data_IF_484975504542
#
_entry.id   IF_484975504542
#
_cell.length_a   1.000
_cell.length_b   1.000
_cell.length_c   1.000
_cell.angle_alpha   90.00
_cell.angle_beta   90.00
_cell.angle_gamma   90.00
#
_symmetry.space_group_name_H-M   'P 1'
#
loop_
_entity.id
_entity.type
_entity.pdbx_description
1 polymer ?
#
# COMPACT_ATOMS: atom_id res chain seq x y z
N UNK A 1 38.58 -21.80 -13.15
CA UNK A 1 37.20 -21.96 -13.96
C UNK A 1 36.64 -20.59 -12.58
N UNK A 2 36.31 -19.26 -14.07
CA UNK A 2 36.17 -18.02 -12.82
C UNK A 2 34.32 -17.86 -13.54
N UNK A 3 33.75 -18.40 -12.24
CA UNK A 3 32.11 -18.25 -12.51
C UNK A 3 32.03 -16.14 -12.77
N UNK A 4 31.83 -16.02 -13.67
CA UNK A 4 31.72 -14.42 -14.25
C UNK A 4 29.79 -14.77 -13.84
N UNK A 5 29.45 -14.17 -12.70
CA UNK A 5 27.75 -13.55 -12.81
C UNK A 5 27.84 -12.38 -13.34
N UNK A 6 26.88 -12.75 -14.24
CA UNK A 6 26.55 -11.63 -14.93
C UNK A 6 25.65 -11.26 -13.62
N UNK A 7 25.59 -9.81 -13.23
CA UNK A 7 24.69 -9.13 -12.40
C UNK A 7 24.07 -8.54 -13.17
N UNK A 8 22.09 -9.01 -13.55
CA UNK A 8 21.85 -8.39 -14.30
C UNK A 8 21.10 -6.87 -13.82
N UNK A 9 21.79 -6.22 -14.18
CA UNK A 9 20.61 -5.05 -13.84
C UNK A 9 19.48 -4.60 -13.51
N UNK A 10 18.93 -5.11 -11.85
CA UNK A 10 17.58 -5.51 -11.97
C UNK A 10 16.55 -4.78 -12.38
N UNK A 11 16.05 -5.97 -12.85
CA UNK A 11 14.89 -5.16 -13.92
C UNK A 11 13.00 -5.56 -13.05
N UNK A 12 12.75 -4.45 -12.73
CA UNK A 12 11.87 -3.76 -11.94
C UNK A 12 10.10 -4.06 -12.65
N UNK A 13 9.47 -4.04 -11.70
CA UNK A 13 8.24 -4.13 -12.18
C UNK A 13 7.59 -4.99 -12.27
N UNK A 14 6.29 -5.50 -13.12
CA UNK A 14 5.38 -7.17 -13.06
C UNK A 14 6.19 -7.89 -13.88
N UNK A 15 6.49 -9.01 -12.92
CA UNK A 15 7.38 -10.09 -13.53
C UNK A 15 5.82 -11.29 -14.66
N UNK A 16 6.75 -11.72 -15.26
CA UNK A 16 5.77 -12.95 -16.31
C UNK A 16 5.71 -14.34 -15.27
N UNK A 17 6.66 -14.52 -14.22
CA UNK A 17 6.82 -16.13 -13.85
C UNK A 17 5.63 -15.79 -12.63
N UNK A 18 4.44 -16.86 -12.70
CA UNK A 18 3.61 -16.78 -11.44
C UNK A 18 3.76 -18.67 -11.25
N UNK A 19 3.48 -19.01 -10.15
CA UNK A 19 3.25 -20.03 -9.48
C UNK A 19 2.39 -21.16 -10.29
N UNK A 20 2.79 -22.49 -10.33
CA UNK A 20 2.13 -22.83 -11.04
C UNK A 20 1.24 -23.98 -10.22
N UNK A 21 -0.05 -23.32 -10.42
CA UNK A 21 -1.24 -23.70 -8.90
C UNK A 21 -1.92 -25.41 -9.30
N UNK A 22 -1.79 -25.61 -10.36
CA UNK A 22 -2.27 -26.74 -10.61
C UNK A 22 -1.58 -27.70 -10.02
N UNK A 23 0.01 -27.76 -9.85
CA UNK A 23 1.18 -28.58 -9.39
C UNK A 23 0.54 -28.80 -7.67
N UNK A 24 0.22 -29.84 -7.14
CA UNK A 24 0.12 -30.10 -5.73
C UNK A 24 1.64 -29.87 -5.20
N UNK A 25 3.01 -29.97 -5.58
CA UNK A 25 3.87 -29.60 -5.03
C UNK A 25 4.35 -27.76 -4.73
N UNK A 26 3.72 -27.47 -5.64
CA UNK A 26 3.75 -25.94 -5.19
C UNK A 26 2.47 -26.03 -3.67
N UNK A 27 1.47 -26.25 -3.24
CA UNK A 27 0.93 -26.01 -2.97
C UNK A 27 1.98 -26.66 -1.24
N UNK A 28 2.21 -27.91 -1.01
CA UNK A 28 3.49 -27.91 -0.30
C UNK A 28 4.32 -27.69 0.24
N UNK A 29 5.13 -26.53 -0.89
CA UNK A 29 5.91 -26.10 -0.86
C UNK A 29 5.37 -24.61 -0.02
N UNK A 30 4.25 -24.02 -0.25
CA UNK A 30 4.11 -22.71 0.34
C UNK A 30 3.20 -23.30 1.66
N UNK A 31 2.65 -24.18 1.86
CA UNK A 31 2.40 -24.97 3.46
C UNK A 31 3.38 -24.85 4.16
N UNK A 32 4.84 -25.51 3.62
CA UNK A 32 5.96 -25.38 4.62
C UNK A 32 6.60 -24.08 4.88
N UNK A 33 6.61 -23.57 3.80
CA UNK A 33 7.13 -22.10 3.98
C UNK A 33 6.71 -21.31 4.83
N UNK A 34 5.11 -21.47 4.75
CA UNK A 34 4.16 -20.42 5.57
C UNK A 34 3.75 -21.24 7.00
N UNK A 35 4.23 -22.68 7.59
CA UNK A 35 4.38 -22.84 8.74
C UNK A 35 5.57 -22.28 9.40
N UNK A 36 7.25 -22.83 8.68
CA UNK A 36 8.20 -21.83 9.50
C UNK A 36 8.00 -20.16 9.54
N UNK A 37 7.11 -19.54 9.12
CA UNK A 37 6.78 -18.09 8.76
C UNK A 37 5.64 -17.64 10.06
N UNK A 38 4.77 -18.70 10.43
CA UNK A 38 3.55 -18.75 11.84
C UNK A 38 4.20 -18.78 12.57
N UNK A 39 5.37 -19.91 12.39
CA UNK A 39 5.64 -20.19 13.98
C UNK A 39 7.00 -18.83 14.59
N UNK A 40 7.73 -18.43 13.14
CA UNK A 40 8.85 -17.08 13.44
C UNK A 40 7.92 -16.26 14.03
N UNK A 41 6.69 -15.52 13.33
CA UNK A 41 5.49 -14.61 13.76
C UNK A 41 4.49 -15.30 14.95
N UNK A 42 4.84 -15.46 15.77
CA UNK A 42 3.59 -16.92 16.38
C UNK A 42 2.78 -15.32 17.47
N UNK A 43 3.34 -14.30 17.54
CA UNK A 43 1.99 -13.37 18.15
C UNK A 43 1.37 -12.67 16.90
N UNK A 44 1.73 -12.45 15.87
CA UNK A 44 0.94 -12.24 15.29
C UNK A 44 -0.55 -12.87 14.50
N UNK A 45 -1.49 -12.28 14.61
CA UNK A 45 -2.98 -12.75 14.28
C UNK A 45 -3.41 -13.23 12.83
N UNK A 46 -2.45 -12.04 12.12
CA UNK A 46 -2.69 -11.89 10.61
C UNK A 46 -1.46 -12.44 9.72
N UNK A 47 -1.70 -12.99 8.77
CA UNK A 47 -0.60 -13.67 7.68
C UNK A 47 -0.86 -12.65 6.39
N UNK A 48 0.05 -12.40 5.54
CA UNK A 48 0.23 -11.15 4.36
C UNK A 48 0.42 -12.31 3.13
N UNK A 49 -0.11 -12.83 2.33
CA UNK A 49 0.02 -13.40 1.51
C UNK A 49 0.36 -12.96 0.13
N UNK A 50 0.15 -11.46 -0.02
CA UNK A 50 0.01 -10.80 -1.29
C UNK A 50 -0.84 -10.99 -2.20
N UNK A 51 -0.83 -11.22 -3.24
CA UNK A 51 -1.65 -11.55 -4.22
C UNK A 51 -2.05 -10.42 -5.57
N UNK A 52 -1.05 -9.75 -5.54
CA UNK A 52 -1.46 -8.68 -6.71
C UNK A 52 -0.63 -9.01 -7.85
N UNK A 53 -1.00 -8.00 -8.68
CA UNK A 53 -0.33 -7.69 -10.21
C UNK A 53 0.07 -9.29 -10.84
N UNK A 54 -0.87 -10.26 -10.53
CA UNK A 54 -1.17 -11.69 -11.18
C UNK A 54 -1.08 -11.01 -12.72
N UNK A 55 0.14 -11.58 -13.57
CA UNK A 55 -0.35 -11.81 -15.21
C UNK A 55 -0.66 -13.12 -15.76
N UNK A 56 -2.00 -13.09 -16.12
CA UNK A 56 -2.76 -14.68 -16.54
C UNK A 56 -2.24 -15.13 -17.36
N UNK A 57 -1.05 -15.04 -18.45
CA UNK A 57 -0.70 -15.06 -19.56
C UNK A 57 -0.02 -16.52 -19.65
N UNK A 58 0.63 -16.81 -18.26
CA UNK A 58 1.66 -18.31 -18.54
C UNK A 58 0.27 -19.42 -18.09
N UNK A 59 -0.86 -18.63 -17.48
CA UNK A 59 -1.76 -19.60 -16.77
C UNK A 59 -2.58 -19.71 -18.30
N UNK A 60 -2.62 -18.96 -19.01
CA UNK A 60 -3.54 -18.97 -20.59
C UNK A 60 -2.72 -20.28 -21.33
N UNK A 61 -1.53 -20.07 -21.17
CA UNK A 61 -1.08 -20.93 -22.06
C UNK A 61 -0.27 -22.17 -22.04
N UNK A 62 -0.72 -22.47 -20.41
CA UNK A 62 -0.36 -23.85 -19.72
C UNK A 62 -2.06 -24.87 -20.19
N UNK A 63 -1.12 -25.85 -20.88
CA UNK A 63 -2.58 -26.69 -20.88
C UNK A 63 -2.66 -27.90 -19.60
N UNK A 64 -1.64 -27.95 -18.67
CA UNK A 64 -1.87 -27.99 -16.98
C UNK A 64 -2.75 -27.28 -16.91
N UNK A 65 -3.15 -25.94 -16.40
CA UNK A 65 -3.77 -25.08 -16.09
C UNK A 65 -5.10 -24.68 -16.46
N UNK A 66 -5.03 -24.73 -18.32
CA UNK A 66 -6.21 -24.70 -18.82
C UNK A 66 -7.38 -25.79 -18.55
N UNK A 67 -6.34 -27.23 -18.31
CA UNK A 67 -7.34 -28.56 -17.90
C UNK A 67 -7.78 -28.36 -16.63
N UNK A 68 -6.90 -28.47 -15.35
CA UNK A 68 -7.10 -28.01 -14.52
C UNK A 68 -8.40 -26.89 -13.97
N UNK A 69 -8.66 -26.06 -14.95
CA UNK A 69 -9.48 -24.87 -14.65
C UNK A 69 -11.05 -25.53 -15.32
N UNK A 70 -10.86 -26.39 -16.30
CA UNK A 70 -12.08 -26.94 -16.63
C UNK A 70 -12.40 -27.87 -15.96
N UNK A 71 -11.68 -28.78 -15.24
CA UNK A 71 -11.78 -29.95 -14.23
C UNK A 71 -12.56 -29.64 -13.27
N UNK A 72 -11.92 -28.00 -12.31
CA UNK A 72 -12.47 -28.00 -11.29
C UNK A 72 -13.78 -26.72 -11.22
N UNK A 73 -14.42 -26.83 -12.70
CA UNK A 73 -15.59 -25.68 -13.54
C UNK A 73 -15.36 -24.71 -12.66
N UNK A 74 -13.90 -24.12 -13.22
CA UNK A 74 -13.85 -22.51 -12.89
C UNK A 74 -14.02 -21.64 -14.09
N UNK A 75 -14.17 -20.57 -13.67
CA UNK A 75 -14.29 -19.45 -15.28
C UNK A 75 -13.51 -19.00 -15.73
N UNK A 76 -12.62 -19.14 -15.03
CA UNK A 76 -11.33 -17.79 -15.90
C UNK A 76 -9.90 -18.02 -14.82
N UNK A 77 -8.47 -17.19 -14.94
CA UNK A 77 -7.61 -17.13 -14.43
C UNK A 77 -7.90 -16.36 -13.31
N UNK A 78 -8.71 -15.29 -12.75
CA UNK A 78 -8.81 -14.55 -11.50
C UNK A 78 -10.12 -15.92 -10.73
N UNK A 79 -10.66 -16.23 -11.18
CA UNK A 79 -11.48 -17.85 -10.46
C UNK A 79 -10.20 -18.52 -9.71
N UNK A 80 -9.43 -18.91 -10.69
CA UNK A 80 -8.49 -19.81 -10.07
C UNK A 80 -7.58 -19.33 -9.18
N UNK A 81 -7.45 -18.31 -9.21
CA UNK A 81 -6.89 -17.54 -8.07
C UNK A 81 -7.35 -16.97 -6.74
N UNK A 82 -8.68 -16.95 -6.92
CA UNK A 82 -9.71 -16.84 -6.12
C UNK A 82 -9.63 -18.55 -5.18
N UNK A 83 -9.66 -19.53 -6.30
CA UNK A 83 -9.71 -20.91 -5.77
C UNK A 83 -8.33 -21.05 -4.68
N UNK A 84 -6.87 -21.01 -5.46
CA UNK A 84 -5.77 -20.96 -4.48
C UNK A 84 -5.52 -20.19 -3.44
N UNK A 85 -6.10 -18.74 -3.42
CA UNK A 85 -6.19 -17.69 -2.14
C UNK A 85 -7.13 -18.31 -1.27
N UNK A 86 -8.42 -19.49 -1.54
CA UNK A 86 -9.06 -19.85 -0.83
C UNK A 86 -7.83 -21.13 0.11
N UNK A 87 -7.19 -21.89 -0.83
CA UNK A 87 -6.86 -22.87 -0.34
C UNK A 87 -5.96 -22.48 0.75
N UNK A 88 -5.20 -21.33 0.34
CA UNK A 88 -3.89 -21.09 1.71
C UNK A 88 -4.86 -20.10 2.89
N UNK A 89 -5.77 -19.57 2.55
CA UNK A 89 -6.52 -18.99 3.80
C UNK A 89 -7.04 -19.85 4.52
N UNK A 90 -7.70 -21.14 4.01
CA UNK A 90 -8.14 -22.31 4.46
C UNK A 90 -6.86 -22.93 5.33
N UNK A 91 -5.69 -23.57 5.26
CA UNK A 91 -4.71 -23.48 5.70
C UNK A 91 -4.03 -22.74 6.58
N UNK A 92 -3.87 -21.11 6.87
CA UNK A 92 -4.10 -20.38 7.75
C UNK A 92 -4.83 -20.06 8.46
N UNK A 93 -5.92 -20.38 8.48
CA UNK A 93 -7.05 -20.28 9.10
C UNK A 93 -7.47 -21.92 10.45
N UNK A 94 -7.04 -22.65 9.77
CA UNK A 94 -6.55 -24.21 10.04
C UNK A 94 -5.40 -23.73 11.35
N UNK A 95 -4.17 -23.26 11.65
CA UNK A 95 -3.05 -22.40 12.54
C UNK A 95 -3.69 -21.51 13.54
N UNK A 96 -5.09 -21.05 13.16
CA UNK A 96 -5.95 -20.39 14.14
C UNK A 96 -5.39 -18.68 14.15
N UNK A 97 -5.21 -18.45 12.50
CA UNK A 97 -4.41 -17.26 11.63
C UNK A 97 -5.25 -16.67 10.73
N UNK A 98 -5.36 -15.26 10.57
CA UNK A 98 -6.24 -14.66 9.70
C UNK A 98 -5.40 -14.25 8.35
N UNK A 99 -6.33 -14.51 7.46
CA UNK A 99 -5.43 -14.31 5.78
C UNK A 99 -5.57 -12.72 5.96
N UNK A 100 -4.28 -12.07 5.04
CA UNK A 100 -4.64 -10.83 4.04
C UNK A 100 -3.95 -10.96 2.97
N UNK A 101 -4.45 -9.98 2.25
CA UNK A 101 -4.12 -10.07 0.75
C UNK A 101 -4.30 -8.70 0.14
N UNK A 102 -3.83 -8.51 -0.89
CA UNK A 102 -3.93 -6.84 -1.82
C UNK A 102 -5.26 -7.29 -3.00
N UNK A 103 -6.09 -5.95 -2.76
CA UNK A 103 -7.85 -6.13 -3.54
C UNK A 103 -7.60 -6.98 -4.56
N UNK A 104 -7.05 -7.46 -5.44
CA UNK A 104 -6.59 -8.38 -6.39
C UNK A 104 -7.06 -9.90 -6.07
N UNK A 105 -7.13 -10.55 -4.60
CA UNK A 105 -7.52 -11.36 -4.34
C UNK A 105 -9.01 -11.76 -4.10
N UNK A 106 -10.06 -10.19 -4.22
CA UNK A 106 -11.22 -10.87 -4.88
C UNK A 106 -12.11 -11.66 -5.86
N UNK A 107 -11.22 -10.91 -6.84
CA UNK A 107 -11.47 -11.13 -8.14
C UNK A 107 -12.29 -10.28 -8.91
N UNK A 108 -12.96 -10.43 -9.96
CA UNK A 108 -14.05 -9.44 -10.22
C UNK A 108 -14.10 -8.26 -10.70
N UNK A 109 -12.96 -7.39 -10.77
CA UNK A 109 -12.51 -6.05 -10.91
C UNK A 109 -11.15 -6.21 -11.95
N UNK A 110 -11.64 -5.44 -12.89
CA UNK A 110 -10.33 -5.15 -13.82
C UNK A 110 -9.52 -4.18 -13.46
N UNK A 111 -8.46 -4.21 -12.53
CA UNK A 111 -7.80 -3.40 -11.93
C UNK A 111 -6.22 -2.94 -12.74
N UNK A 112 -6.08 -3.74 -13.57
CA UNK A 112 -5.16 -3.63 -14.53
C UNK A 112 -5.36 -3.57 -16.24
N UNK A 113 -4.10 -2.82 -16.61
CA UNK A 113 -4.51 -2.32 -18.12
C UNK A 113 -4.18 -4.17 -18.74
N UNK A 114 -3.40 -4.60 -18.39
CA UNK A 114 -2.86 -5.95 -19.18
C UNK A 114 -3.89 -7.14 -18.47
N UNK A 115 -5.27 -7.09 -18.00
CA UNK A 115 -6.36 -8.17 -17.66
C UNK A 115 -7.68 -7.27 -18.59
N UNK A 116 -8.38 -8.54 -19.26
CA UNK A 116 -9.47 -8.24 -19.59
C UNK A 116 -10.29 -8.83 -19.32
N UNK A 117 -11.52 -8.47 -20.07
CA UNK A 117 -13.00 -8.72 -18.99
C UNK A 117 -13.64 -10.33 -18.75
N UNK A 118 -12.87 -11.17 -19.89
CA UNK A 118 -12.99 -12.48 -19.77
C UNK A 118 -11.71 -13.30 -18.44
N UNK A 119 -11.23 -12.44 -18.39
CA UNK A 119 -9.59 -12.99 -17.03
C UNK A 119 -10.13 -12.60 -16.35
N UNK A 120 -11.37 -11.74 -15.60
CA UNK A 120 -11.89 -11.35 -14.34
C UNK A 120 -13.09 -11.94 -14.12
N UNK A 121 -13.56 -12.80 -14.84
CA UNK A 121 -15.27 -13.65 -14.85
C UNK A 121 -14.62 -14.49 -13.10
N UNK A 122 -15.54 -14.60 -12.37
CA UNK A 122 -15.50 -15.00 -11.31
C UNK A 122 -16.36 -15.88 -10.49
N UNK A 123 -16.61 -16.95 -10.25
CA UNK A 123 -17.55 -17.84 -9.64
C UNK A 123 -17.51 -18.24 -8.24
N UNK A 124 -16.07 -17.99 -7.88
CA UNK A 124 -15.54 -18.41 -6.66
C UNK A 124 -15.61 -17.01 -5.80
N UNK A 125 -15.86 -17.11 -4.59
CA UNK A 125 -15.96 -16.01 -3.64
C UNK A 125 -14.52 -16.09 -2.39
N UNK A 126 -14.03 -15.35 -2.49
CA UNK A 126 -12.87 -15.17 -1.40
C UNK A 126 -13.63 -15.53 -0.37
N UNK A 127 -12.40 -16.44 0.87
CA UNK A 127 -12.79 -16.50 2.23
C UNK A 127 -13.29 -15.75 3.13
N UNK A 128 -14.35 -15.89 3.79
CA UNK A 128 -14.87 -14.50 4.60
C UNK A 128 -14.21 -13.61 5.19
N UNK A 129 -13.81 -14.67 5.93
CA UNK A 129 -12.83 -14.37 7.38
C UNK A 129 -11.48 -13.81 6.63
N UNK A 130 -11.42 -13.08 5.74
CA UNK A 130 -10.36 -12.91 5.22
C UNK A 130 -10.08 -11.07 4.83
N UNK A 131 -8.74 -10.51 5.63
CA UNK A 131 -8.85 -8.96 5.89
C UNK A 131 -8.11 -8.35 3.87
N UNK A 132 -8.66 -7.79 3.11
CA UNK A 132 -8.49 -6.73 1.80
C UNK A 132 -7.68 -5.63 2.09
N UNK A 133 -6.35 -5.86 1.83
CA UNK A 133 -5.46 -4.36 2.02
C UNK A 133 -5.73 -3.80 0.64
N UNK A 134 -6.55 -2.85 0.49
CA UNK A 134 -6.72 -2.25 -0.72
C UNK A 134 -5.74 -1.14 -0.98
N UNK A 135 -5.37 -1.35 -1.72
CA UNK A 135 -4.21 -0.39 -2.64
C UNK A 135 -4.68 0.20 -4.18
N UNK A 136 -5.31 -0.31 -4.89
CA UNK A 136 -5.73 0.13 -6.09
C UNK A 136 -7.38 -0.05 -6.44
N UNK A 137 -8.15 1.00 -6.83
CA UNK A 137 -9.47 0.74 -7.24
C UNK A 137 -10.26 2.49 -6.81
N UNK A 138 -11.74 2.21 -7.26
CA UNK A 138 -12.62 3.48 -7.04
C UNK A 138 -12.93 3.01 -5.66
N UNK A 139 -13.80 4.26 -5.42
CA UNK A 139 -14.91 3.78 -4.23
C UNK A 139 -15.81 2.50 -3.92
N UNK A 140 -16.31 2.63 -5.52
CA UNK A 140 -17.27 1.61 -5.65
C UNK A 140 -16.89 0.29 -5.34
N UNK A 141 -15.42 0.07 -5.91
CA UNK A 141 -14.90 -0.94 -5.13
C UNK A 141 -14.69 -1.44 -3.91
N UNK A 142 -14.43 -0.51 -3.64
CA UNK A 142 -13.54 -0.28 -1.88
C UNK A 142 -14.95 -0.40 -1.44
N UNK A 143 -16.59 0.03 -1.40
CA UNK A 143 -17.90 -0.52 -1.22
C UNK A 143 -18.75 -1.57 -1.60
N UNK A 144 -18.23 -2.35 -2.32
CA UNK A 144 -18.60 -3.65 -2.96
C UNK A 144 -17.57 -4.64 -1.56
N UNK A 145 -16.22 -4.23 -2.01
CA UNK A 145 -15.13 -4.72 -0.64
C UNK A 145 -15.99 -5.28 0.47
N UNK A 146 -16.61 -4.30 1.04
CA UNK A 146 -16.71 -4.09 2.18
C UNK A 146 -18.64 -4.42 2.58
N UNK A 147 -19.47 -4.44 1.70
CA UNK A 147 -20.76 -4.79 1.17
C UNK A 147 -20.73 -6.45 1.16
N UNK A 148 -19.81 -6.62 0.55
CA UNK A 148 -19.15 -8.21 0.73
C UNK A 148 -18.92 -9.09 1.96
N UNK A 149 -18.77 -8.02 3.57
CA UNK A 149 -18.52 -8.35 4.42
C UNK A 149 -17.09 -8.18 4.56
N UNK A 150 -15.96 -8.21 3.98
CA UNK A 150 -14.68 -8.13 4.47
C UNK A 150 -14.49 -7.07 5.19
N UNK A 151 -13.30 -7.40 5.89
CA UNK A 151 -12.64 -6.23 6.35
C UNK A 151 -11.60 -5.49 5.76
N UNK A 152 -10.96 -4.47 5.54
CA UNK A 152 -10.00 -3.60 4.61
C UNK A 152 -9.41 -2.56 5.60
N UNK A 153 -7.90 -2.97 5.00
CA UNK A 153 -6.92 -1.99 5.51
C UNK A 153 -7.17 -0.83 4.02
N UNK A 154 -7.25 -0.06 4.16
CA UNK A 154 -7.12 1.27 3.16
C UNK A 154 -5.83 1.76 3.22
N UNK A 155 -5.34 1.51 1.81
CA UNK A 155 -3.95 1.90 1.53
C UNK A 155 -3.55 2.27 0.26
N UNK A 156 -4.92 3.06 -0.70
CA UNK A 156 -4.89 3.73 -1.83
C UNK A 156 -3.35 4.26 -2.34
N UNK A 157 -2.77 3.83 -3.25
CA UNK A 157 -1.63 4.38 -3.71
C UNK A 157 -1.43 5.79 -3.92
N UNK A 158 -2.92 6.48 -4.28
CA UNK A 158 -2.80 7.79 -4.96
C UNK A 158 -2.15 8.78 -3.47
N UNK A 159 -2.23 8.09 -2.58
CA UNK A 159 -2.44 8.97 -1.32
C UNK A 159 -1.29 8.50 -0.02
N UNK A 160 -0.81 7.24 -0.70
CA UNK A 160 -0.13 6.44 1.01
C UNK A 160 1.19 5.52 0.45
N UNK A 161 1.89 5.66 -1.15
CA UNK A 161 2.85 5.30 -1.75
C UNK A 161 4.03 6.25 -1.45
N UNK A 162 5.17 5.51 0.18
CA UNK A 162 6.08 6.80 0.49
C UNK A 162 7.61 6.28 -0.41
N UNK A 163 7.51 5.55 -1.57
CA UNK A 163 8.43 5.45 -2.56
C UNK A 163 8.14 6.86 -3.52
N UNK A 164 6.60 7.61 -3.58
CA UNK A 164 6.35 8.27 -4.47
C UNK A 164 6.97 9.55 -4.34
N UNK A 165 7.26 10.14 -5.15
CA UNK A 165 7.96 11.56 -4.95
C UNK A 165 7.08 12.75 -4.34
N UNK A 166 7.66 13.46 -3.70
CA UNK A 166 6.33 14.87 -3.05
C UNK A 166 6.04 15.75 -3.95
N UNK A 167 6.12 15.75 -5.18
CA UNK A 167 5.76 15.88 -6.37
C UNK A 167 4.14 15.63 -6.76
N UNK A 168 4.06 14.01 -6.28
CA UNK A 168 2.97 12.91 -6.84
C UNK A 168 2.17 13.14 -5.31
N UNK A 169 2.96 12.79 -4.29
CA UNK A 169 2.97 13.23 -2.91
C UNK A 169 3.13 13.71 -2.02
N UNK A 170 2.95 15.05 -1.73
CA UNK A 170 3.10 15.75 -1.38
C UNK A 170 3.07 15.53 0.33
N UNK A 171 3.47 16.09 1.53
CA UNK A 171 3.07 16.49 2.50
C UNK A 171 1.58 16.25 2.99
N UNK A 172 1.12 17.51 2.12
CA UNK A 172 0.06 17.90 2.60
C UNK A 172 -1.24 16.79 1.83
N UNK A 173 -1.37 16.53 0.98
CA UNK A 173 -1.54 15.32 0.22
C UNK A 173 -2.11 14.00 1.00
N UNK A 174 -0.71 13.79 1.56
CA UNK A 174 -0.64 12.48 2.56
C UNK A 174 -1.33 12.82 4.03
N UNK A 175 -1.32 14.42 4.24
CA UNK A 175 -2.15 14.02 5.57
C UNK A 175 -4.02 14.49 5.22
N UNK A 176 -4.00 14.70 4.33
CA UNK A 176 -5.39 14.59 3.47
C UNK A 176 -6.25 13.50 3.78
N UNK A 177 -5.43 12.06 3.46
CA UNK A 177 -5.74 11.20 3.10
C UNK A 177 -6.91 10.51 4.10
N UNK A 178 -7.82 10.07 4.27
CA UNK A 178 -9.07 9.71 4.82
C UNK A 178 -9.09 8.29 4.78
N UNK A 179 -8.69 7.51 5.50
CA UNK A 179 -8.96 5.70 5.42
C UNK A 179 -10.80 5.33 5.40
N UNK A 180 -11.66 6.26 5.65
CA UNK A 180 -12.97 6.21 6.27
C UNK A 180 -13.60 7.03 4.83
N UNK A 181 -13.62 6.76 3.23
CA UNK A 181 -13.81 7.98 2.58
C UNK A 181 -15.45 8.69 3.17
N UNK A 182 -15.48 9.91 2.74
CA UNK A 182 -16.81 10.69 2.94
C UNK A 182 -17.72 9.97 2.60
N UNK A 183 -18.18 9.20 1.13
CA UNK A 183 -19.38 8.13 0.66
C UNK A 183 -19.20 7.12 1.15
N UNK A 184 -18.51 6.51 1.76
CA UNK A 184 -18.66 5.75 2.70
C UNK A 184 -19.63 5.58 3.14
N UNK A 185 -20.77 4.64 3.38
CA UNK A 185 -21.69 4.47 4.80
C UNK A 185 -21.52 4.21 5.47
N UNK A 186 -22.10 4.75 6.78
CA UNK A 186 -21.26 4.77 8.20
C UNK A 186 -21.57 3.45 9.13
N UNK A 187 -22.62 2.68 8.45
CA UNK A 187 -22.40 1.00 8.78
C UNK A 187 -21.19 0.59 8.32
N UNK A 188 -20.54 0.61 7.70
CA UNK A 188 -19.36 0.05 7.14
C UNK A 188 -17.97 0.77 7.03
N UNK A 189 -18.19 2.00 8.91
CA UNK A 189 -17.07 2.40 8.85
C UNK A 189 -15.89 1.34 10.25
N UNK A 190 -16.50 0.78 10.47
CA UNK A 190 -16.09 -0.65 11.19
C UNK A 190 -15.76 -1.32 10.59
N UNK A 191 -15.41 -1.69 9.40
CA UNK A 191 -15.23 -2.40 8.43
C UNK A 191 -13.85 -2.15 8.01
N UNK A 192 -13.48 -0.64 8.12
CA UNK A 192 -12.63 -0.41 7.68
C UNK A 192 -11.00 -0.27 9.00
N UNK A 193 -9.96 -1.71 9.22
CA UNK A 193 -9.33 -1.69 10.55
C UNK A 193 -8.49 -0.55 10.35
N UNK A 194 -7.98 0.17 9.05
CA UNK A 194 -7.35 1.47 9.06
C UNK A 194 -6.54 1.44 8.13
N UNK A 195 -5.14 1.68 8.43
CA UNK A 195 -4.65 2.18 7.03
C UNK A 195 -3.01 1.59 6.96
N UNK A 196 -2.35 2.10 5.65
CA UNK A 196 -1.09 1.51 5.79
C UNK A 196 -0.21 2.59 4.61
N UNK A 197 0.89 2.81 5.09
CA UNK A 197 1.42 3.42 3.83
C UNK A 197 2.58 2.61 3.69
N UNK A 198 3.07 2.75 2.47
CA UNK A 198 4.09 1.51 1.64
C UNK A 198 4.97 1.90 1.24
N UNK A 199 6.13 1.50 1.55
CA UNK A 199 7.41 2.18 0.97
C UNK A 199 8.18 0.88 -0.07
N UNK A 200 7.94 0.94 -1.53
CA UNK A 200 8.84 0.23 -1.99
C UNK A 200 9.90 0.87 -2.58
N UNK A 201 11.19 -0.24 -2.59
CA UNK A 201 12.14 -0.10 -2.16
C UNK A 201 13.11 -0.26 -3.49
N UNK A 202 12.68 -0.58 -4.74
CA UNK A 202 13.39 -0.63 -6.32
C UNK A 202 14.35 -0.02 -6.19
N UNK A 203 14.22 1.68 -6.61
CA UNK A 203 15.06 2.89 -6.50
C UNK A 203 15.67 3.31 -5.43
N UNK A 204 15.17 3.13 -3.85
CA UNK A 204 16.13 3.22 -2.78
C UNK A 204 17.18 2.37 -2.03
N UNK A 205 18.49 2.57 -2.59
CA UNK A 205 19.49 1.73 -2.42
C UNK A 205 20.25 1.96 -0.73
N UNK A 206 19.41 3.25 -0.38
CA UNK A 206 20.12 3.48 1.18
C UNK A 206 19.19 3.55 2.05
N UNK A 207 19.40 3.61 3.26
CA UNK A 207 18.31 3.85 4.64
C UNK A 207 18.46 5.16 4.58
N UNK A 208 19.27 6.26 4.21
CA UNK A 208 18.86 7.60 4.04
C UNK A 208 17.97 7.94 3.15
N UNK A 209 18.04 7.33 1.77
CA UNK A 209 17.14 7.34 0.40
C UNK A 209 15.90 7.43 1.04
N UNK A 210 15.43 5.96 1.99
CA UNK A 210 14.60 5.75 2.39
C UNK A 210 13.94 6.52 3.62
N UNK A 211 14.60 6.74 4.33
CA UNK A 211 14.15 8.59 5.43
C UNK A 211 13.59 9.38 4.67
N UNK A 212 14.50 9.94 3.43
CA UNK A 212 14.38 10.93 3.18
C UNK A 212 12.58 10.54 2.15
N UNK A 213 11.90 9.54 1.79
CA UNK A 213 11.23 9.00 1.49
C UNK A 213 9.92 9.07 2.53
N UNK A 214 10.03 8.18 3.32
CA UNK A 214 9.38 8.37 4.54
C UNK A 214 8.99 9.66 5.42
N UNK A 215 10.54 10.41 5.46
CA UNK A 215 10.28 11.55 6.89
C UNK A 215 9.79 12.89 5.64
N UNK A 216 8.84 13.47 6.69
CA UNK A 216 8.13 13.41 7.04
C UNK A 216 6.57 12.80 6.97
N UNK A 217 6.45 12.30 5.42
CA UNK A 217 5.18 11.90 5.65
C UNK A 217 4.90 10.52 6.62
N UNK A 218 5.33 9.75 7.01
CA UNK A 218 4.83 8.90 8.19
C UNK A 218 4.18 9.42 9.70
N UNK A 219 5.10 11.06 9.88
CA UNK A 219 4.07 11.68 10.91
C UNK A 219 2.80 12.35 10.40
N UNK A 220 2.33 12.25 9.17
CA UNK A 220 1.00 12.69 8.30
C UNK A 220 0.51 11.39 8.57
N UNK A 221 0.76 10.49 8.55
CA UNK A 221 -0.42 8.45 8.60
C UNK A 221 -0.11 8.46 9.64
N UNK A 222 0.34 8.74 10.80
CA UNK A 222 0.19 8.40 12.31
C UNK A 222 -0.62 9.52 12.33
N UNK A 223 -0.91 10.92 12.28
CA UNK A 223 -1.60 11.84 12.55
C UNK A 223 -3.38 11.20 11.81
N UNK A 224 -3.10 10.56 10.85
CA UNK A 224 -4.28 10.39 10.00
C UNK A 224 -5.48 9.04 10.81
N UNK A 225 -4.17 8.30 10.99
CA UNK A 225 -4.52 7.08 11.90
C UNK A 225 -4.70 7.11 13.48
N UNK A 226 -4.57 8.29 13.90
CA UNK A 226 -4.86 8.09 15.16
C UNK A 226 -5.89 9.78 15.66
N UNK A 227 -5.96 10.60 14.85
CA UNK A 227 -6.68 11.34 15.40
C UNK A 227 -7.90 11.78 14.51
N UNK A 228 -9.10 12.08 15.17
CA UNK A 228 -10.67 11.93 14.82
C UNK A 228 -10.21 13.64 13.62
N UNK A 229 -10.99 13.38 12.83
CA UNK A 229 -11.26 14.28 11.33
C UNK A 229 -10.77 15.51 11.89
N UNK A 230 -12.47 15.68 13.03
CA UNK A 230 -13.05 17.10 13.44
C UNK A 230 -11.88 17.88 14.30
N UNK A 231 -10.70 17.11 14.68
CA UNK A 231 -9.44 17.50 15.42
C UNK A 231 -8.16 18.06 14.58
N UNK A 232 -8.00 17.37 13.30
CA UNK A 232 -7.08 17.38 12.56
C UNK A 232 -7.11 18.96 11.50
N UNK A 233 -5.94 19.63 11.81
CA UNK A 233 -5.74 20.83 11.63
C UNK A 233 -4.01 20.90 10.71
N UNK A 234 -3.96 21.05 9.16
CA UNK A 234 -2.66 20.69 8.60
C UNK A 234 -1.56 21.87 8.98
N UNK A 235 -2.30 23.23 9.28
CA UNK A 235 -1.65 24.22 9.85
C UNK A 235 -0.64 24.08 11.13
N UNK A 236 -1.61 23.62 12.45
CA UNK A 236 -1.06 22.76 13.58
C UNK A 236 -0.01 21.91 13.20
N UNK A 237 -0.39 20.93 12.77
CA UNK A 237 0.25 19.90 12.19
C UNK A 237 1.64 20.50 11.62
N UNK A 238 1.96 21.31 10.99
CA UNK A 238 3.48 21.85 10.16
C UNK A 238 3.60 22.83 11.17
N UNK A 239 3.10 23.28 12.26
CA UNK A 239 4.06 23.95 13.06
C UNK A 239 4.42 23.40 14.02
N UNK A 240 3.92 22.09 14.71
CA UNK A 240 4.75 20.60 15.13
C UNK A 240 5.65 20.00 14.81
N UNK A 241 5.44 19.79 13.39
CA UNK A 241 6.36 19.03 12.32
C UNK A 241 8.23 20.57 12.75
N UNK A 242 7.71 21.20 12.59
CA UNK A 242 9.39 22.58 12.62
C UNK A 242 9.44 22.75 14.29
N UNK A 243 8.44 22.79 15.40
CA UNK A 243 9.09 23.04 16.48
C UNK A 243 9.62 21.79 16.72
N UNK A 244 8.81 20.84 16.55
CA UNK A 244 9.31 19.85 17.58
C UNK A 244 10.05 18.84 16.99
N UNK A 245 9.10 17.79 15.80
CA UNK A 245 9.81 16.51 15.04
C UNK A 245 11.14 16.63 14.39
N UNK A 246 10.96 17.62 13.84
CA UNK A 246 12.43 17.32 12.99
C UNK A 246 13.83 17.83 13.79
N UNK A 247 13.75 18.38 15.51
CA UNK A 247 14.80 18.45 16.30
C UNK A 247 14.91 17.27 16.45
N UNK A 248 13.74 16.22 16.76
CA UNK A 248 13.84 14.96 17.47
C UNK A 248 14.63 14.32 16.44
N UNK A 249 14.09 13.91 14.61
CA UNK A 249 14.74 13.20 14.34
C UNK A 249 15.93 14.01 13.80
N UNK A 250 16.92 15.00 13.95
CA UNK A 250 18.09 15.61 13.75
C UNK A 250 18.82 14.83 14.81
N UNK A 251 18.37 15.00 16.29
CA UNK A 251 19.01 14.43 17.18
C UNK A 251 19.39 12.89 16.84
N UNK A 252 18.49 12.15 15.92
CA UNK A 252 18.20 10.25 16.36
C UNK A 252 19.05 10.19 14.69
N UNK A 253 19.78 11.00 14.25
CA UNK A 253 20.74 10.78 13.06
C UNK A 253 19.73 10.75 11.82
N UNK A 254 18.53 11.15 11.94
CA UNK A 254 17.33 10.39 11.00
C UNK A 254 17.50 12.10 9.44
N UNK A 255 18.00 11.57 8.54
CA UNK A 255 17.89 11.98 7.14
C UNK A 255 16.79 12.58 6.78
N UNK A 256 15.29 13.27 7.21
CA UNK A 256 14.50 13.71 6.83
C UNK A 256 14.58 14.65 5.49
N UNK A 257 13.54 14.40 4.42
CA UNK A 257 12.75 15.11 3.45
C UNK A 257 12.88 16.78 3.92
N UNK A 258 13.67 17.41 3.27
CA UNK A 258 13.40 19.18 3.73
C UNK A 258 12.54 20.03 3.29
N UNK A 259 11.46 20.03 3.59
CA UNK A 259 10.10 20.75 2.58
C UNK A 259 10.73 22.15 2.49
N UNK A 260 10.70 22.34 1.23
CA UNK A 260 11.44 24.14 0.47
C UNK A 260 10.45 24.74 1.39
N UNK A 261 10.97 25.76 1.81
CA UNK A 261 10.01 26.70 3.00
C UNK A 261 9.85 27.82 1.87
N UNK A 262 8.65 27.66 1.27
CA UNK A 262 8.05 29.35 0.77
C UNK A 262 7.24 29.52 2.10
N UNK A 263 7.29 28.89 3.41
CA UNK A 263 6.55 29.61 4.18
C UNK A 263 7.20 30.18 4.82
N UNK A 264 8.90 30.01 5.89
CA UNK A 264 9.52 31.12 6.31
C UNK A 264 9.91 32.26 5.57
N UNK A 265 9.84 31.90 4.13
CA UNK A 265 10.96 32.98 2.99
C UNK A 265 10.01 34.11 3.26
N UNK A 266 8.75 34.13 2.98
CA UNK A 266 7.59 34.57 2.70
C UNK A 266 7.06 35.72 3.95
N UNK A 267 7.49 35.44 5.22
CA UNK A 267 7.30 35.69 6.73
C UNK A 267 8.26 36.73 6.98
N UNK A 268 9.66 36.24 6.28
CA UNK A 268 10.78 37.47 6.56
C UNK A 268 11.52 38.28 5.34
N UNK A 269 10.37 37.89 3.87
CA UNK A 269 10.46 39.01 3.32
C UNK A 269 9.39 39.63 3.70
N UNK A 270 8.35 39.74 4.02
CA UNK A 270 7.49 40.47 4.42
C UNK A 270 8.24 41.61 5.99
N UNK A 271 8.80 41.10 6.44
CA UNK A 271 9.46 41.41 7.89
C UNK A 271 10.31 43.04 7.23
N UNK A 272 11.22 42.07 6.29
CA UNK A 272 12.54 43.04 5.70
C UNK A 272 11.91 44.36 4.90
N UNK A 273 10.96 43.75 4.04
CA UNK A 273 10.08 44.83 3.10
C UNK A 273 9.49 46.12 3.94
N UNK A 274 8.71 45.89 5.11
CA UNK A 274 8.35 46.65 6.03
C UNK A 274 9.32 47.27 7.10
N UNK A 275 10.37 46.78 7.44
CA UNK A 275 11.63 47.47 7.50
C UNK A 275 12.58 48.58 6.65
N UNK A 276 12.74 48.30 5.55
CA UNK A 276 13.31 48.70 4.18
C UNK A 276 12.47 50.46 3.80
N UNK A 277 10.99 49.91 3.92
CA UNK A 277 9.78 50.98 3.80
C UNK A 277 9.90 51.93 5.14
N UNK A 278 9.79 51.81 6.01
CA UNK A 278 10.21 52.94 7.54
C UNK A 278 11.24 53.24 7.78
N UNK A 279 12.66 52.60 6.83
CA UNK A 279 13.98 53.33 6.93
C UNK A 279 13.69 54.45 6.00
N UNK A 280 13.31 54.06 4.45
CA UNK A 280 13.39 55.41 3.47
C UNK A 280 12.28 56.15 3.71
N UNK A 281 11.23 56.14 4.89
CA UNK A 281 10.42 57.64 5.20
C UNK A 281 10.68 58.13 6.12
N UNK A 282 12.01 57.45 6.41
CA UNK A 282 13.25 58.40 7.97
C UNK A 282 14.13 59.11 7.18
N UNK A 283 14.58 58.53 6.20
CA UNK A 283 15.74 59.33 5.37
C UNK A 283 15.15 60.60 4.02
N UNK A 284 13.58 60.37 4.34
CA UNK A 284 13.07 61.89 3.50
C UNK A 284 12.26 62.60 4.13
N UNK A 285 12.70 62.49 5.18
CA UNK A 285 12.09 64.19 6.14
C UNK A 285 13.35 64.57 6.65
#
# INVERSE_FOLDING_TARGET
MFFSFNVYVGKFGVHYSVFNVANPQTMEFLENVLEEVIDLFSTSDVIHIGGDEVQYDQWKSSTEITTFINEHNLQSPADLQIWFTNKISNFINGKHRRMMGWNEIIGGSKLHHYTTESDILTKEKLAQNTVVHFWKGSLDLLNKTISQGYDVVNSNNKYTYLDYNYNRISLEKAYNFDPIPEKLLEEYHSKILGLGCQMWGEWISTVDKMNQQIFPRVAAYAEVGWTSLKNKNYQNFQQKLASYFYKQWSKQGINYYKLCNNIFTMKNKALTKKTNEKRQRKISR
#
